data_IF_334515035591
#
_entry.id   IF_334515035591
#
_cell.length_a   1.000
_cell.length_b   1.000
_cell.length_c   1.000
_cell.angle_alpha   90.00
_cell.angle_beta   90.00
_cell.angle_gamma   90.00
#
_symmetry.space_group_name_H-M   'P 1'
#
loop_
_entity.id
_entity.type
_entity.pdbx_description
1 polymer ?
#
# COMPACT_ATOMS: atom_id res chain seq x y z
N UNK A 1 2.45 20.16 -21.21
CA UNK A 1 1.42 19.66 -20.20
C UNK A 1 1.04 18.47 -20.77
N UNK A 2 1.79 17.47 -20.12
CA UNK A 2 1.49 16.14 -20.36
C UNK A 2 0.41 15.46 -19.58
N UNK A 3 -1.02 15.40 -20.46
CA UNK A 3 -2.23 14.75 -20.38
C UNK A 3 -1.59 13.49 -19.42
N UNK A 4 -2.16 13.57 -18.08
CA UNK A 4 -2.42 12.11 -17.60
C UNK A 4 -2.99 11.13 -18.16
N UNK A 5 -2.69 9.95 -18.79
CA UNK A 5 -3.00 8.94 -19.11
C UNK A 5 -3.83 8.23 -17.88
N UNK A 6 -4.68 8.49 -17.44
CA UNK A 6 -6.10 7.27 -16.73
C UNK A 6 -6.44 6.30 -17.57
N UNK A 7 -5.75 5.62 -17.60
CA UNK A 7 -6.06 4.24 -18.32
C UNK A 7 -7.20 3.79 -17.44
N UNK A 8 -8.79 3.99 -17.84
CA UNK A 8 -9.80 2.87 -17.24
C UNK A 8 -9.66 1.60 -17.60
N UNK A 9 -9.19 0.93 -17.08
CA UNK A 9 -9.10 -0.89 -17.63
C UNK A 9 -9.97 -1.07 -16.69
N UNK A 10 -11.27 -0.40 -16.30
CA UNK A 10 -12.07 -1.04 -15.48
C UNK A 10 -13.65 -0.57 -16.37
N UNK A 11 -13.72 -0.49 -17.62
CA UNK A 11 -14.82 -0.75 -18.29
C UNK A 11 -15.23 -1.41 -19.27
N UNK A 12 -14.18 -2.89 -18.85
CA UNK A 12 -14.53 -3.82 -19.59
C UNK A 12 -14.34 -5.26 -18.88
N UNK A 13 -14.58 -5.12 -17.55
CA UNK A 13 -14.43 -6.74 -16.62
C UNK A 13 -15.73 -6.63 -15.90
N UNK A 14 -16.74 -6.17 -16.76
CA UNK A 14 -18.31 -6.59 -16.12
C UNK A 14 -18.27 -8.55 -16.00
N UNK A 15 -17.81 -9.03 -17.28
CA UNK A 15 -18.49 -9.67 -17.63
C UNK A 15 -16.86 -10.75 -17.56
N UNK A 16 -16.76 -11.93 -16.89
CA UNK A 16 -15.47 -12.95 -16.75
C UNK A 16 -15.64 -13.88 -17.67
N UNK A 17 -15.37 -13.80 -18.61
CA UNK A 17 -15.06 -15.25 -19.35
C UNK A 17 -13.20 -14.86 -19.65
N UNK A 18 -12.94 -16.78 -19.94
CA UNK A 18 -11.72 -17.25 -19.96
C UNK A 18 -10.83 -15.98 -20.71
N UNK A 19 -11.53 -15.85 -21.39
CA UNK A 19 -10.57 -14.82 -23.00
C UNK A 19 -10.12 -13.70 -22.05
N UNK A 20 -10.83 -13.13 -21.04
CA UNK A 20 -9.93 -11.82 -20.51
C UNK A 20 -9.09 -11.23 -19.68
N UNK A 21 -8.73 -12.82 -18.93
CA UNK A 21 -7.43 -13.20 -18.12
C UNK A 21 -6.41 -13.05 -19.18
N UNK A 22 -6.16 -13.77 -20.37
CA UNK A 22 -5.28 -13.76 -21.39
C UNK A 22 -4.45 -11.72 -21.69
N UNK A 23 -5.65 -11.05 -21.64
CA UNK A 23 -5.68 -9.57 -22.10
C UNK A 23 -5.09 -8.92 -20.76
N UNK A 24 -5.35 -9.35 -19.60
CA UNK A 24 -4.39 -8.63 -17.84
C UNK A 24 -3.03 -9.01 -18.48
N UNK A 25 -2.40 -10.16 -18.48
CA UNK A 25 -1.22 -10.22 -19.16
C UNK A 25 -0.61 -9.65 -19.88
N UNK A 26 -1.25 -9.85 -21.10
CA UNK A 26 -0.72 -8.83 -22.18
C UNK A 26 -0.95 -7.08 -21.49
N UNK A 27 -1.40 -6.68 -21.27
CA UNK A 27 -1.49 -5.40 -20.43
C UNK A 27 -0.31 -5.06 -19.28
N UNK A 28 -0.24 -5.88 -19.09
CA UNK A 28 0.56 -5.89 -17.27
C UNK A 28 1.94 -5.81 -17.18
N UNK A 29 2.70 -5.30 -18.55
CA UNK A 29 3.77 -4.68 -18.63
C UNK A 29 3.97 -2.74 -18.53
N UNK A 30 2.20 -2.57 -19.13
CA UNK A 30 2.22 -1.13 -18.95
C UNK A 30 0.88 -0.53 -17.83
N UNK A 31 0.79 -1.17 -17.21
CA UNK A 31 -0.20 -1.04 -16.10
C UNK A 31 0.91 -1.06 -14.50
N UNK A 32 0.39 0.40 -14.56
CA UNK A 32 0.84 0.97 -13.08
C UNK A 32 -0.18 1.39 -12.37
N UNK A 33 -1.45 1.20 -12.16
CA UNK A 33 -2.42 1.24 -11.20
C UNK A 33 -3.85 0.27 -11.60
N UNK A 34 -4.10 -0.89 -10.86
CA UNK A 34 -5.12 -1.41 -10.99
C UNK A 34 -5.97 -1.69 -10.18
N UNK A 35 -7.66 -1.49 -10.11
CA UNK A 35 -8.34 -1.69 -9.10
C UNK A 35 -9.53 -2.90 -9.72
N UNK A 36 -9.72 -3.27 -8.81
CA UNK A 36 -11.07 -4.28 -8.92
C UNK A 36 -12.06 -3.93 -7.83
N UNK A 37 -13.05 -3.77 -8.71
CA UNK A 37 -14.52 -2.79 -7.81
C UNK A 37 -15.72 -3.97 -8.00
N UNK A 38 -16.28 -4.55 -7.07
CA UNK A 38 -17.13 -5.43 -6.71
C UNK A 38 -17.43 -6.38 -7.88
N UNK A 39 -16.09 -7.01 -8.32
CA UNK A 39 -16.18 -8.40 -9.25
C UNK A 39 -16.48 -9.75 -8.23
N UNK A 40 -17.61 -10.28 -9.48
CA UNK A 40 -18.43 -11.39 -8.76
C UNK A 40 -18.55 -12.52 -9.78
N UNK A 41 -18.60 -14.12 -9.11
CA UNK A 41 -18.48 -15.39 -10.09
C UNK A 41 -18.74 -16.20 -9.13
N UNK A 42 -18.93 -17.50 -9.61
CA UNK A 42 -19.15 -18.76 -9.00
C UNK A 42 -17.90 -19.27 -8.37
N UNK A 43 -17.07 -18.92 -8.81
CA UNK A 43 -15.63 -19.43 -8.47
C UNK A 43 -14.61 -18.14 -7.82
N UNK A 44 -13.96 -18.62 -6.65
CA UNK A 44 -13.23 -17.31 -6.00
C UNK A 44 -11.80 -17.99 -6.58
N UNK A 45 -11.17 -16.98 -7.24
CA UNK A 45 -9.55 -16.63 -7.65
C UNK A 45 -8.76 -16.26 -7.24
N UNK A 46 -7.92 -16.54 -6.56
CA UNK A 46 -6.87 -15.68 -5.64
C UNK A 46 -5.92 -15.04 -6.10
N UNK A 47 -6.01 -13.68 -6.38
CA UNK A 47 -5.11 -12.52 -7.21
C UNK A 47 -4.21 -12.74 -7.68
N UNK A 48 -3.12 -13.83 -6.35
CA UNK A 48 -1.63 -14.20 -6.67
C UNK A 48 -1.58 -14.93 -7.64
N UNK A 49 -2.29 -15.23 -8.29
CA UNK A 49 -2.35 -16.49 -9.42
C UNK A 49 -2.78 -15.62 -10.60
N UNK A 50 -3.44 -13.86 -10.41
CA UNK A 50 -3.65 -13.67 -11.85
C UNK A 50 -2.92 -12.13 -12.08
N UNK A 51 -2.50 -12.19 -10.73
CA UNK A 51 -1.77 -10.70 -11.28
C UNK A 51 -0.10 -10.65 -10.12
N UNK A 52 0.91 -10.04 -10.74
CA UNK A 52 1.98 -9.97 -10.28
C UNK A 52 2.01 -8.77 -10.34
N UNK A 53 2.74 -8.03 -9.38
CA UNK A 53 2.70 -6.77 -8.89
C UNK A 53 3.82 -5.80 -9.54
N UNK A 54 5.20 -6.53 -10.62
CA UNK A 54 5.95 -5.90 -10.86
C UNK A 54 5.60 -4.75 -11.23
N UNK A 55 5.91 -3.65 -11.24
CA UNK A 55 5.99 -1.97 -12.14
C UNK A 55 4.32 -1.63 -11.50
N UNK A 56 4.04 -2.34 -10.55
CA UNK A 56 2.96 -1.59 -9.72
C UNK A 56 2.84 -0.58 -9.07
N UNK A 57 2.18 0.46 -8.85
CA UNK A 57 2.49 1.44 -7.79
C UNK A 57 1.07 1.49 -7.05
N UNK A 58 -0.31 1.54 -7.64
CA UNK A 58 -1.60 1.63 -6.66
C UNK A 58 -1.95 0.04 -7.32
N UNK A 59 -2.88 -0.35 -6.15
CA UNK A 59 -3.30 -1.53 -5.90
C UNK A 59 -4.77 -1.31 -5.38
N UNK A 60 -5.85 -1.12 -6.17
CA UNK A 60 -6.92 -1.03 -4.57
C UNK A 60 -8.51 -2.46 -5.26
N UNK A 61 -8.73 -3.10 -4.06
CA UNK A 61 -9.77 -4.13 -4.01
C UNK A 61 -11.16 -3.41 -3.57
N UNK A 62 -12.19 -3.82 -3.77
CA UNK A 62 -13.41 -4.04 -3.41
C UNK A 62 -13.70 -5.18 -3.47
N UNK A 63 -14.08 -6.06 -2.52
CA UNK A 63 -14.42 -7.42 -2.79
C UNK A 63 -16.09 -6.92 -1.92
N UNK A 64 -17.18 -7.60 -3.25
CA UNK A 64 -18.64 -7.69 -3.02
C UNK A 64 -18.55 -8.06 -1.93
N UNK A 65 -19.78 -8.07 -1.40
CA UNK A 65 -20.33 -9.00 -0.09
C UNK A 65 -20.68 -10.35 0.22
N UNK A 66 -21.28 -10.52 -1.28
CA UNK A 66 -21.58 -11.68 -1.56
C UNK A 66 -20.96 -12.44 -3.06
N UNK A 67 -20.51 -13.32 -3.34
CA UNK A 67 -20.16 -14.33 -4.15
C UNK A 67 -18.75 -13.56 -4.64
N UNK A 68 -17.78 -12.99 -4.34
CA UNK A 68 -16.69 -12.51 -4.56
C UNK A 68 -15.76 -13.15 -5.60
N UNK A 69 -15.50 -12.92 -7.00
CA UNK A 69 -14.42 -13.60 -7.65
C UNK A 69 -13.16 -13.66 -7.53
N UNK A 70 -12.73 -12.59 -7.20
CA UNK A 70 -11.20 -11.71 -6.62
C UNK A 70 -10.78 -12.00 -5.44
N UNK A 71 -10.05 -13.03 -4.46
CA UNK A 71 -9.70 -13.07 -2.92
C UNK A 71 -8.35 -12.37 -3.37
N UNK A 72 -7.72 -11.49 -1.92
CA UNK A 72 -6.89 -11.08 -1.91
C UNK A 72 -5.71 -11.89 -0.27
N UNK A 73 -4.93 -12.50 -0.42
CA UNK A 73 -4.32 -12.72 0.77
C UNK A 73 -2.64 -12.39 0.84
N UNK A 74 -2.47 -12.84 1.91
CA UNK A 74 -1.18 -11.95 2.19
C UNK A 74 0.70 -13.19 1.39
N UNK A 75 -0.31 -13.97 0.70
CA UNK A 75 0.72 -14.55 -0.26
C UNK A 75 0.91 -13.31 -1.63
N UNK A 76 -0.12 -12.53 -1.99
CA UNK A 76 0.45 -11.58 -2.89
C UNK A 76 1.26 -10.66 -2.53
N UNK A 77 1.44 -9.85 -1.13
CA UNK A 77 2.61 -9.69 -0.32
C UNK A 77 4.02 -9.80 -0.38
N UNK A 78 3.51 -10.96 -0.62
CA UNK A 78 4.48 -12.21 -0.12
C UNK A 78 5.41 -12.12 -1.41
N UNK A 79 4.67 -12.51 -2.15
CA UNK A 79 5.38 -12.25 -4.00
C UNK A 79 5.75 -10.94 -4.65
N UNK A 80 5.12 -10.16 -3.91
CA UNK A 80 5.75 -8.69 -4.34
C UNK A 80 7.23 -8.54 -3.63
N UNK A 81 7.56 -9.08 -1.99
CA UNK A 81 8.64 -8.80 -1.56
C UNK A 81 9.47 -9.30 -1.69
N UNK A 82 9.58 -10.92 -2.66
CA UNK A 82 10.17 -11.64 -3.13
C UNK A 82 11.05 -10.64 -4.74
N UNK A 83 9.94 -9.76 -5.52
CA UNK A 83 10.27 -9.60 -6.78
C UNK A 83 12.05 -9.02 -6.65
N UNK A 84 12.68 -8.98 -7.61
CA UNK A 84 13.55 -7.88 -7.75
C UNK A 84 13.63 -6.23 -7.57
N UNK A 85 14.69 -5.84 -6.36
CA UNK A 85 14.35 -4.66 -6.40
C UNK A 85 14.34 -3.47 -7.91
N UNK A 86 14.79 -3.78 -8.76
CA UNK A 86 14.76 -3.39 -10.09
C UNK A 86 12.90 -2.94 -10.14
N UNK A 87 11.99 -4.24 -9.89
CA UNK A 87 11.14 -4.76 -10.04
C UNK A 87 9.94 -3.78 -9.04
N UNK A 88 10.42 -3.52 -8.07
CA UNK A 88 9.57 -2.97 -7.68
C UNK A 88 9.82 -1.56 -7.47
N UNK A 89 8.21 -1.22 -7.65
CA UNK A 89 7.48 0.20 -7.11
C UNK A 89 7.27 0.60 -5.51
N UNK A 90 7.11 1.72 -5.36
CA UNK A 90 6.78 1.95 -3.76
C UNK A 90 5.19 1.87 -4.31
N UNK A 91 4.61 0.95 -3.66
CA UNK A 91 3.01 0.00 -3.91
C UNK A 91 2.39 0.98 -2.43
N UNK A 92 1.08 1.74 -3.31
CA UNK A 92 0.01 2.04 -2.36
C UNK A 92 -0.94 0.94 -2.77
N UNK A 93 -1.43 0.18 -1.88
CA UNK A 93 -2.87 -0.98 -1.93
C UNK A 93 -3.89 -0.32 -0.85
N UNK A 94 -4.93 -0.25 -1.17
CA UNK A 94 -5.76 -0.40 -0.87
C UNK A 94 -7.19 -1.58 -0.78
N UNK A 95 -7.31 -2.31 0.58
CA UNK A 95 -8.01 -3.08 0.31
C UNK A 95 -9.80 -2.82 1.46
N UNK A 96 -10.66 -3.52 0.77
CA UNK A 96 -12.49 -3.31 0.97
C UNK A 96 -13.16 -4.54 1.09
N UNK A 97 -13.24 -5.04 2.21
CA UNK A 97 -13.57 -6.39 2.13
C UNK A 97 -12.71 -7.82 2.02
N UNK A 98 -11.63 -7.74 1.81
CA UNK A 98 -10.38 -8.68 1.55
C UNK A 98 -10.53 -9.87 3.15
N UNK A 99 -11.47 -10.57 3.04
CA UNK A 99 -11.82 -11.47 4.50
C UNK A 99 -10.62 -12.42 4.12
N UNK A 100 -9.75 -13.01 2.98
CA UNK A 100 -9.18 -13.74 3.10
C UNK A 100 -7.50 -13.03 2.94
N UNK A 101 -7.31 -11.95 3.58
CA UNK A 101 -6.06 -11.16 4.19
C UNK A 101 -6.51 -11.56 6.02
N UNK A 102 -6.09 -12.23 6.57
CA UNK A 102 -6.26 -12.76 7.90
C UNK A 102 -5.11 -11.61 8.83
N UNK A 103 -5.19 -11.42 9.80
CA UNK A 103 -4.58 -11.10 11.12
C UNK A 103 -3.14 -11.84 10.61
N UNK A 104 -3.50 -13.18 11.11
CA UNK A 104 -2.04 -13.72 10.91
C UNK A 104 -0.97 -13.57 9.69
N UNK A 105 -1.54 -13.76 8.82
CA UNK A 105 -0.97 -13.48 7.29
C UNK A 105 -0.59 -12.04 7.50
N UNK A 106 -1.39 -11.12 7.54
CA UNK A 106 -0.52 -9.73 7.61
C UNK A 106 0.78 -9.87 8.46
N UNK A 107 0.80 -10.48 9.80
CA UNK A 107 1.47 -10.50 10.83
C UNK A 107 3.17 -11.10 9.93
N UNK A 108 2.67 -12.20 8.98
CA UNK A 108 3.62 -12.66 8.40
C UNK A 108 3.99 -12.16 7.03
N UNK A 109 3.99 -11.46 6.89
CA UNK A 109 4.11 -10.49 5.56
C UNK A 109 4.52 -9.18 6.50
N UNK A 110 4.50 -9.10 7.60
CA UNK A 110 5.08 -7.70 8.70
C UNK A 110 6.76 -8.47 8.90
N UNK A 111 6.86 -9.70 9.34
CA UNK A 111 7.67 -10.10 9.87
C UNK A 111 8.97 -10.80 8.72
N UNK A 112 8.42 -11.72 7.30
CA UNK A 112 8.82 -11.45 6.45
C UNK A 112 9.65 -9.69 5.89
N UNK A 113 8.79 -8.88 5.75
CA UNK A 113 9.57 -7.56 5.42
C UNK A 113 10.69 -7.35 6.12
N UNK A 114 10.62 -7.03 8.23
CA UNK A 114 11.13 -7.38 8.29
C UNK A 114 13.25 -8.27 8.39
N UNK A 115 12.92 -9.24 7.86
CA UNK A 115 13.59 -10.41 7.07
C UNK A 115 14.21 -10.13 5.81
N UNK A 116 13.84 -8.81 5.19
CA UNK A 116 14.54 -8.81 3.89
C UNK A 116 16.09 -8.50 3.85
N UNK A 117 16.61 -8.86 2.61
CA UNK A 117 17.81 -8.87 2.86
C UNK A 117 18.08 -7.02 2.84
N UNK A 118 17.45 -6.48 1.83
CA UNK A 118 17.49 -4.91 2.05
C UNK A 118 16.18 -4.12 2.17
N UNK A 119 15.45 -3.20 3.01
CA UNK A 119 14.45 -2.34 3.20
C UNK A 119 13.74 -2.76 1.83
N UNK A 120 11.75 -3.28 2.17
CA UNK A 120 11.57 -2.92 0.78
C UNK A 120 10.80 -1.91 0.98
N UNK A 121 10.96 -0.67 0.40
CA UNK A 121 10.03 0.54 0.74
C UNK A 121 8.75 0.34 -0.06
N UNK A 122 7.50 0.94 0.68
CA UNK A 122 6.35 1.25 0.21
C UNK A 122 5.45 2.45 0.57
N UNK A 123 4.74 2.93 0.29
CA UNK A 123 3.73 4.15 0.30
C UNK A 123 3.27 4.02 1.47
N UNK A 124 1.90 2.61 1.36
CA UNK A 124 1.08 2.54 2.26
C UNK A 124 0.16 1.83 1.71
N UNK A 125 0.01 0.45 2.89
CA UNK A 125 -1.09 -0.48 2.95
C UNK A 125 -1.77 -0.46 3.92
N UNK A 126 -3.39 -0.16 3.13
CA UNK A 126 -4.63 0.00 3.92
C UNK A 126 -5.57 -1.39 3.70
N UNK A 127 -5.80 -1.29 4.95
CA UNK A 127 -6.94 -2.79 5.30
C UNK A 127 -8.06 -2.37 5.89
N UNK A 128 -9.40 -2.73 5.78
CA UNK A 128 -10.49 -2.62 6.43
C UNK A 128 -10.31 -3.43 7.71
N UNK A 129 -11.16 -2.41 8.84
CA UNK A 129 -11.12 -3.54 9.89
C UNK A 129 -12.21 -4.91 10.09
N UNK A 130 -12.83 -4.79 8.89
CA UNK A 130 -13.53 -5.64 8.93
C UNK A 130 -12.66 -6.63 7.97
N UNK A 131 -11.99 -6.50 7.86
CA UNK A 131 -11.17 -7.87 6.79
C UNK A 131 -9.96 -8.11 8.12
N UNK A 132 -9.43 -7.20 8.74
CA UNK A 132 -8.74 -7.50 9.61
C UNK A 132 -8.73 -6.93 10.99
N UNK A 133 -9.24 -7.48 12.00
CA UNK A 133 -9.65 -6.76 13.57
C UNK A 133 -8.36 -6.28 14.21
N UNK A 134 -8.06 -5.02 14.15
CA UNK A 134 -6.84 -4.35 15.09
C UNK A 134 -6.64 -5.49 16.10
N UNK A 135 -7.26 -6.03 17.14
CA UNK A 135 -6.74 -6.75 18.27
C UNK A 135 -5.91 -8.34 18.13
N UNK A 136 -6.55 -8.49 16.69
CA UNK A 136 -6.08 -9.98 16.19
C UNK A 136 -4.85 -9.79 15.70
N UNK A 137 -4.25 -8.50 15.12
CA UNK A 137 -3.40 -8.37 14.30
C UNK A 137 -2.16 -8.04 15.35
N UNK A 138 -3.02 -7.41 16.50
CA UNK A 138 -1.75 -6.91 17.60
C UNK A 138 -1.78 -8.23 18.28
N UNK A 139 -1.87 -9.34 18.72
CA UNK A 139 -1.53 -10.33 19.12
C UNK A 139 -1.06 -11.41 18.14
N UNK A 140 -1.49 -11.23 16.69
CA UNK A 140 -0.62 -11.96 16.43
C UNK A 140 1.14 -11.68 15.76
N UNK A 141 1.22 -10.64 16.20
CA UNK A 141 2.85 -9.15 16.29
C UNK A 141 3.21 -9.68 17.71
N UNK A 142 2.39 -9.97 18.81
CA UNK A 142 3.23 -10.13 19.96
C UNK A 142 3.60 -11.74 20.32
N UNK A 143 3.03 -12.97 19.42
CA UNK A 143 3.00 -13.82 19.52
C UNK A 143 3.39 -14.47 18.14
N UNK A 144 4.47 -13.84 17.46
CA UNK A 144 4.59 -14.65 15.43
C UNK A 144 4.53 -15.96 15.70
N UNK A 145 3.54 -16.55 14.79
CA UNK A 145 3.18 -17.79 14.83
C UNK A 145 4.24 -18.24 13.03
N UNK A 146 4.51 -19.24 13.09
CA UNK A 146 5.07 -19.43 11.84
C UNK A 146 3.63 -19.49 10.94
N UNK A 147 4.63 -19.38 9.65
CA UNK A 147 3.33 -19.37 8.79
C UNK A 147 3.01 -20.93 8.37
N UNK A 148 2.06 -22.02 8.53
CA UNK A 148 1.75 -23.20 8.24
C UNK A 148 2.48 -23.03 7.21
N UNK A 149 3.14 -24.33 6.70
CA UNK A 149 2.96 -24.50 4.64
C UNK A 149 2.31 -24.86 4.87
N UNK A 150 0.83 -24.79 4.49
CA UNK A 150 -0.52 -25.09 3.81
C UNK A 150 -0.75 -25.61 2.49
N UNK A 151 -0.53 -26.63 2.36
CA UNK A 151 -0.63 -27.33 0.87
C UNK A 151 -1.71 -26.80 0.17
N UNK A 152 -1.58 -26.39 -1.22
CA UNK A 152 -2.30 -24.86 -1.90
C UNK A 152 -3.70 -25.79 -2.12
N UNK A 153 -3.96 -27.12 -1.57
CA UNK A 153 -5.50 -27.05 -1.97
C UNK A 153 -6.37 -26.41 -1.11
N UNK A 154 -7.01 -25.41 -1.75
CA UNK A 154 -7.85 -24.80 -1.59
C UNK A 154 -9.32 -26.06 -1.09
N UNK A 155 -9.32 -26.15 -0.02
CA UNK A 155 -10.78 -26.68 0.42
C UNK A 155 -11.37 -25.30 1.16
N UNK A 156 -12.62 -25.34 0.78
CA UNK A 156 -13.70 -24.58 1.51
C UNK A 156 -13.53 -24.42 2.76
N UNK A 157 -14.08 -23.09 3.44
CA UNK A 157 -13.78 -23.15 5.07
C UNK A 157 -14.42 -24.32 5.69
N UNK A 158 -14.25 -24.90 6.22
CA UNK A 158 -14.70 -25.86 7.44
C UNK A 158 -15.74 -24.54 8.36
N UNK A 159 -17.30 -24.90 8.78
CA UNK A 159 -17.74 -24.52 9.17
C UNK A 159 -17.27 -23.78 10.47
N UNK A 160 -16.74 -22.56 10.95
CA UNK A 160 -16.62 -22.45 12.22
C UNK A 160 -17.09 -23.26 13.54
N UNK A 161 -16.36 -23.80 14.05
CA UNK A 161 -16.80 -24.63 15.67
C UNK A 161 -18.00 -23.75 16.31
N UNK A 162 -19.10 -23.96 16.93
CA UNK A 162 -19.89 -23.15 17.56
C UNK A 162 -18.65 -22.75 18.61
N UNK A 163 -18.92 -20.93 18.59
CA UNK A 163 -18.26 -19.96 19.42
C UNK A 163 -18.82 -20.74 21.11
N UNK A 164 -17.77 -21.26 21.53
CA UNK A 164 -17.69 -21.56 23.05
C UNK A 164 -17.61 -19.75 23.84
N UNK A 165 -18.57 -19.70 24.55
CA UNK A 165 -18.75 -17.95 24.53
C UNK A 165 -17.37 -16.79 24.74
N UNK A 166 -17.34 -16.17 23.91
CA UNK A 166 -16.63 -14.87 23.87
C UNK A 166 -17.36 -14.02 24.05
N UNK A 167 -17.21 -13.01 25.30
CA UNK A 167 -18.19 -12.12 26.25
C UNK A 167 -18.34 -10.88 25.14
N UNK A 168 -19.05 -10.00 25.60
CA UNK A 168 -19.48 -8.70 24.48
C UNK A 168 -18.14 -8.52 24.44
N UNK A 169 -18.25 -8.08 22.83
CA UNK A 169 -17.66 -7.65 22.07
C UNK A 169 -17.01 -6.07 22.80
N UNK A 170 -15.63 -6.04 22.82
CA UNK A 170 -15.23 -5.03 23.50
C UNK A 170 -15.24 -4.26 22.66
N UNK A 171 -15.49 -2.32 23.08
CA UNK A 171 -15.92 -1.46 22.19
C UNK A 171 -15.30 -1.16 21.48
N UNK A 172 -15.38 -0.81 19.87
CA UNK A 172 -14.87 -0.60 19.22
C UNK A 172 -13.64 0.94 19.10
N UNK A 173 -14.56 1.95 20.36
CA UNK A 173 -13.71 2.62 20.86
C UNK A 173 -12.27 2.48 21.33
N UNK A 174 -12.18 1.70 21.62
CA UNK A 174 -10.73 1.56 22.00
C UNK A 174 -9.53 1.16 21.53
N UNK A 175 -9.61 0.76 20.26
CA UNK A 175 -8.45 0.93 19.32
C UNK A 175 -7.91 1.39 18.31
N UNK A 176 -8.47 3.08 18.17
CA UNK A 176 -9.23 3.73 17.10
C UNK A 176 -7.44 4.20 17.48
N UNK A 177 -6.30 4.39 18.52
CA UNK A 177 -5.24 5.24 18.95
C UNK A 177 -3.85 4.38 18.92
N UNK A 178 -4.23 3.14 18.22
CA UNK A 178 -3.32 1.88 18.34
C UNK A 178 -2.22 2.11 17.57
N UNK A 179 -1.14 2.15 17.94
CA UNK A 179 0.66 2.21 16.80
C UNK A 179 1.40 1.13 17.07
N UNK A 180 1.76 0.53 16.02
CA UNK A 180 2.82 -0.52 16.08
C UNK A 180 4.05 0.24 15.41
N UNK A 181 5.33 0.32 15.96
CA UNK A 181 6.32 0.40 15.01
C UNK A 181 7.45 -0.68 14.84
N UNK A 182 7.22 -1.30 13.57
CA UNK A 182 8.53 -2.43 13.44
C UNK A 182 9.77 -1.87 12.99
N UNK A 183 11.02 -1.95 13.63
CA UNK A 183 12.06 -1.89 12.79
C UNK A 183 12.58 -2.76 11.64
N UNK A 184 13.34 -2.23 10.64
CA UNK A 184 13.98 -3.15 9.42
C UNK A 184 14.98 -3.96 10.05
N UNK A 185 15.41 -5.28 9.71
CA UNK A 185 16.97 -5.78 10.80
C UNK A 185 17.75 -5.00 10.04
N UNK A 186 17.81 -4.55 8.84
CA UNK A 186 19.13 -3.46 8.38
C UNK A 186 18.63 -2.13 8.16
N UNK A 187 19.55 -1.26 8.45
CA UNK A 187 19.38 0.35 8.03
C UNK A 187 18.59 1.27 8.57
N UNK A 188 17.71 2.13 8.41
CA UNK A 188 17.31 3.00 9.23
C UNK A 188 15.27 3.08 8.97
N UNK A 189 15.03 1.76 8.07
CA UNK A 189 13.69 1.54 7.72
C UNK A 189 12.71 1.27 8.69
N UNK A 190 11.59 1.74 9.11
CA UNK A 190 10.50 1.28 9.84
C UNK A 190 9.40 1.16 9.29
N UNK A 191 8.80 0.03 9.50
CA UNK A 191 7.22 -0.22 9.37
C UNK A 191 6.43 0.36 10.46
N UNK A 192 5.59 1.63 9.92
CA UNK A 192 4.45 2.13 10.94
C UNK A 192 3.15 1.82 10.67
N UNK A 193 2.41 1.73 11.80
CA UNK A 193 0.90 1.09 11.62
C UNK A 193 0.49 2.17 12.45
N UNK A 194 -1.14 2.44 12.19
CA UNK A 194 -1.72 3.17 13.06
C UNK A 194 -3.25 3.01 12.26
N UNK A 195 -4.28 3.20 12.97
CA UNK A 195 -5.72 3.15 12.53
C UNK A 195 -6.39 4.16 11.93
N UNK A 196 -6.77 4.04 10.97
CA UNK A 196 -7.57 5.53 10.61
C UNK A 196 -9.01 4.87 9.33
N UNK A 197 -9.77 5.82 9.47
CA UNK A 197 -10.46 5.55 8.85
C UNK A 197 -11.06 4.83 8.51
N UNK A 198 -10.98 3.55 10.00
CA UNK A 198 -12.10 2.17 9.15
C UNK A 198 -10.83 1.18 8.86
N UNK A 199 -9.93 1.46 8.87
CA UNK A 199 -8.65 0.78 8.32
C UNK A 199 -7.10 0.31 9.03
N UNK A 200 -6.72 -0.71 9.29
CA UNK A 200 -5.49 -0.64 9.47
C UNK A 200 -4.67 -0.16 8.17
N UNK A 201 -3.81 0.94 8.41
CA UNK A 201 -2.63 1.47 7.75
C UNK A 201 -1.03 1.31 8.43
N UNK A 202 -0.50 0.47 6.91
CA UNK A 202 0.38 0.34 7.01
C UNK A 202 1.62 1.16 6.35
N UNK A 203 2.62 1.90 6.99
CA UNK A 203 3.48 2.77 5.80
C UNK A 203 4.95 2.81 6.42
N UNK A 204 5.49 2.46 5.37
CA UNK A 204 7.32 2.25 5.28
C UNK A 204 7.63 3.56 5.03
N UNK A 205 8.58 4.08 5.95
CA UNK A 205 9.76 5.07 5.88
C UNK A 205 10.94 4.84 6.21
N UNK A 206 12.03 5.14 5.71
CA UNK A 206 13.06 5.50 5.50
C UNK A 206 14.43 6.60 5.91
N UNK A 207 14.97 6.88 6.89
CA UNK A 207 15.78 8.13 8.15
C UNK A 207 16.43 8.52 6.76
N UNK A 208 17.13 8.14 5.60
CA UNK A 208 17.24 9.18 4.41
C UNK A 208 15.96 10.06 3.83
N UNK A 209 14.75 9.61 3.85
CA UNK A 209 14.07 10.49 3.25
C UNK A 209 13.46 11.22 3.60
N UNK A 210 13.59 11.35 5.21
CA UNK A 210 13.24 12.41 6.04
C UNK A 210 14.07 14.28 5.32
N UNK A 211 14.78 14.12 4.70
CA UNK A 211 15.67 15.18 4.17
C UNK A 211 14.95 16.19 2.92
N UNK A 212 14.03 15.50 2.37
CA UNK A 212 13.79 16.72 0.99
C UNK A 212 11.54 16.64 1.89
N UNK A 213 11.57 17.57 2.16
CA UNK A 213 10.62 17.98 2.42
C UNK A 213 10.66 19.05 3.39
N UNK A 214 10.88 20.67 3.16
CA UNK A 214 10.65 21.75 3.14
C UNK A 214 11.85 22.82 3.30
N UNK A 215 11.68 23.92 2.16
CA UNK A 215 12.50 24.97 1.95
C UNK A 215 11.93 25.66 3.75
N UNK A 216 13.12 25.93 4.38
CA UNK A 216 12.80 26.76 5.67
C UNK A 216 12.29 27.90 5.09
N UNK A 217 10.77 28.64 4.29
CA UNK A 217 11.07 30.21 4.71
C UNK A 217 11.18 30.77 5.79
N UNK A 218 12.11 31.16 6.39
CA UNK A 218 12.45 31.99 7.15
C UNK A 218 11.77 33.49 7.34
N UNK A 219 11.85 33.66 8.15
CA UNK A 219 11.04 34.54 8.41
C UNK A 219 10.24 35.74 7.65
N UNK A 220 8.77 36.16 8.79
CA UNK A 220 8.26 37.45 8.36
C UNK A 220 7.54 37.62 10.10
N UNK A 221 8.68 38.37 11.00
CA UNK A 221 7.68 39.51 11.85
C UNK A 221 9.14 40.70 11.85
N UNK A 222 8.10 41.86 11.50
CA UNK A 222 8.46 43.03 11.52
C UNK A 222 10.06 43.93 11.90
N UNK A 223 9.91 44.30 10.76
CA UNK A 223 11.32 45.79 11.31
C UNK A 223 12.08 46.39 10.86
N UNK A 224 11.76 47.78 9.98
CA UNK A 224 12.72 48.28 9.16
C UNK A 224 13.32 48.13 7.53
N UNK A 225 12.46 48.83 6.73
CA UNK A 225 13.35 49.06 5.54
C UNK A 225 14.85 49.91 5.02
N UNK A 226 15.67 49.25 5.32
CA UNK A 226 16.32 50.47 4.28
C UNK A 226 16.31 50.54 3.15
N UNK A 227 15.87 52.12 2.43
CA UNK A 227 15.78 52.17 0.93
C UNK A 227 17.15 52.14 0.13
N UNK A 228 16.96 51.42 -0.94
CA UNK A 228 18.12 51.71 -1.87
C UNK A 228 17.82 52.70 -2.66
N UNK A 229 18.81 54.02 -2.41
CA UNK A 229 19.20 55.02 -3.64
C UNK A 229 19.29 54.24 -4.89
N UNK A 230 18.45 54.65 -5.97
CA UNK A 230 18.58 55.10 -7.00
C UNK A 230 19.48 56.12 -7.48
N UNK A 231 20.04 55.10 -9.04
CA UNK A 231 21.01 56.20 -9.70
C UNK A 231 22.79 55.58 -10.00
N UNK A 232 23.12 55.11 -11.47
CA UNK A 232 22.45 55.42 -13.14
C UNK A 232 23.48 54.10 -13.56
N UNK A 233 23.16 54.03 -14.37
CA UNK A 233 23.43 53.15 -15.56
C UNK A 233 24.40 53.78 -16.81
N UNK A 234 25.15 52.85 -16.99
CA UNK A 234 26.10 53.32 -18.59
C UNK A 234 26.98 54.20 -18.80
N UNK A 235 28.49 54.01 -18.74
CA UNK A 235 29.63 54.26 -19.33
C UNK A 235 29.26 53.87 -20.48
N UNK A 236 29.54 53.85 -22.20
CA UNK A 236 29.66 53.45 -22.95
C UNK A 236 30.59 54.20 -23.84
N UNK A 237 31.74 54.59 -23.85
CA UNK A 237 32.23 55.56 -24.78
C UNK A 237 33.12 54.30 -25.67
N UNK A 238 32.67 54.59 -26.92
CA UNK A 238 33.68 53.86 -28.15
C UNK A 238 33.64 54.40 -29.23
N UNK A 239 34.70 54.85 -29.89
CA UNK A 239 34.63 56.24 -31.09
C UNK A 239 34.83 55.70 -32.64
N UNK A 240 34.21 55.69 -33.49
CA UNK A 240 34.38 56.09 -34.95
C UNK A 240 33.60 56.95 -35.85
N UNK A 241 33.98 57.64 -36.65
CA UNK A 241 34.82 58.58 -36.92
C UNK A 241 35.11 57.99 -38.70
N UNK A 242 34.46 58.52 -39.86
CA UNK A 242 34.67 58.64 -40.65
C UNK A 242 33.49 58.85 -41.76
#
# INVERSE_FOLDING_TARGET
MPYGVCIHAIAELKTLSAGRLERLAELQPSLRRVTFDGIQANHLIPLHKILDLNGIDELNVKQPQFSPAICVSHRLLLNWLALPAQQRRRLRMRLFGCRTMTARGLAVFVQAWKATPEPCLFDQISIDLRSVPVYDFLAEMETPTKDPDEPEDWRPPTPPAAAYGHGPMAAESRWTNCKLTVKHRKGTATLDMCVADGFIVLRCTSGKETRSALPSTMSSRRGVMPRPSSMQCFDAKTKGGG
#
